data_IF_770876339282
#
_entry.id   IF_770876339282
#
_cell.length_a   1.000
_cell.length_b   1.000
_cell.length_c   1.000
_cell.angle_alpha   90.00
_cell.angle_beta   90.00
_cell.angle_gamma   90.00
#
_symmetry.space_group_name_H-M   'P 1'
#
loop_
_entity.id
_entity.type
_entity.pdbx_description
1 polymer ?
#
# COMPACT_ATOMS: atom_id res chain seq x y z
N UNK A 1 -20.00 -22.88 4.86
CA UNK A 1 -18.40 -22.69 5.89
C UNK A 1 -16.99 -22.33 4.35
N UNK A 2 -16.40 -21.62 5.46
CA UNK A 2 -15.50 -21.13 4.74
C UNK A 2 -14.17 -21.80 4.90
N UNK A 3 -13.82 -22.02 3.69
CA UNK A 3 -12.55 -22.73 3.65
C UNK A 3 -11.03 -21.76 3.76
N UNK A 4 -10.20 -21.80 4.58
CA UNK A 4 -8.78 -21.67 4.15
C UNK A 4 -8.36 -20.96 2.78
N UNK A 5 -7.89 -20.67 2.33
CA UNK A 5 -7.66 -19.82 0.93
C UNK A 5 -6.14 -20.08 0.79
N UNK A 6 -6.09 -21.11 -0.32
CA UNK A 6 -3.98 -20.85 -0.30
C UNK A 6 -3.78 -19.98 -1.79
N UNK A 7 -4.99 -20.09 -2.39
CA UNK A 7 -5.20 -19.63 -3.89
C UNK A 7 -4.50 -17.96 -3.47
N UNK A 8 -3.20 -17.65 -4.36
CA UNK A 8 -2.45 -16.53 -3.98
C UNK A 8 -3.28 -15.26 -4.81
N UNK A 9 -4.20 -15.85 -5.81
CA UNK A 9 -5.20 -14.72 -6.47
C UNK A 9 -6.22 -14.19 -5.83
N UNK A 10 -7.07 -15.10 -4.89
CA UNK A 10 -7.56 -14.57 -4.27
C UNK A 10 -7.22 -14.08 -2.66
N UNK A 11 -6.49 -14.48 -2.43
CA UNK A 11 -5.32 -13.36 -1.10
C UNK A 11 -5.24 -12.16 -1.48
N UNK A 12 -4.61 -12.44 -3.03
CA UNK A 12 -4.08 -11.16 -3.66
C UNK A 12 -5.36 -9.65 -3.29
N UNK A 13 -6.31 -10.35 -3.97
CA UNK A 13 -7.46 -9.73 -4.34
C UNK A 13 -7.91 -8.63 -2.81
N UNK A 14 -8.45 -10.02 -1.95
CA UNK A 14 -8.92 -9.17 -0.61
C UNK A 14 -7.76 -8.74 0.42
N UNK A 15 -6.47 -8.75 -0.14
CA UNK A 15 -5.60 -8.24 0.79
C UNK A 15 -5.74 -6.51 -0.01
N UNK A 16 -5.81 -6.37 -1.20
CA UNK A 16 -5.76 -5.20 -2.13
C UNK A 16 -7.17 -4.61 -1.70
N UNK A 17 -7.99 -4.91 -1.43
CA UNK A 17 -9.45 -4.40 -1.08
C UNK A 17 -9.43 -4.08 0.06
N UNK A 18 -8.93 -4.75 0.90
CA UNK A 18 -8.69 -4.43 2.59
C UNK A 18 -8.29 -3.04 3.11
N UNK A 19 -6.76 -3.04 1.83
CA UNK A 19 -5.81 -2.12 2.22
C UNK A 19 -6.45 -0.68 2.14
N UNK A 20 -6.98 -1.07 0.33
CA UNK A 20 -7.18 -0.01 -0.40
C UNK A 20 -8.27 0.98 0.42
N UNK A 21 -8.87 0.22 1.63
CA UNK A 21 -10.09 0.93 2.74
C UNK A 21 -9.46 1.67 3.47
N UNK A 22 -8.27 1.69 4.10
CA UNK A 22 -7.63 2.18 4.78
C UNK A 22 -7.34 3.66 4.93
N UNK A 23 -7.79 4.54 5.62
CA UNK A 23 -7.58 6.26 5.67
C UNK A 23 -6.26 6.05 5.54
N UNK A 24 -5.70 7.06 4.77
CA UNK A 24 -4.60 7.14 4.54
C UNK A 24 -3.97 6.98 3.54
N UNK A 25 -3.97 5.77 3.14
CA UNK A 25 -3.84 5.08 1.29
C UNK A 25 -4.44 5.58 0.48
N UNK A 26 -3.73 6.10 -0.15
CA UNK A 26 -4.11 6.60 -1.64
C UNK A 26 -4.26 5.65 -2.32
N UNK A 27 -3.76 4.85 -2.69
CA UNK A 27 -3.70 3.45 -3.56
C UNK A 27 -2.54 2.48 -3.35
N UNK A 28 -3.00 1.43 -4.09
CA UNK A 28 -1.64 0.18 -4.16
C UNK A 28 -0.84 0.66 -5.16
N UNK A 29 0.29 0.17 -5.34
CA UNK A 29 1.15 0.86 -6.66
C UNK A 29 2.06 -0.38 -7.30
N UNK A 30 2.29 -0.52 -8.09
CA UNK A 30 3.49 -1.60 -8.67
C UNK A 30 4.67 -1.36 -8.44
N UNK A 31 4.70 -0.53 -7.32
CA UNK A 31 6.58 -0.22 -7.41
C UNK A 31 7.07 0.53 -8.06
N UNK A 32 8.65 0.69 -8.35
CA UNK A 32 9.65 1.43 -8.97
C UNK A 32 10.69 -0.08 -9.67
N UNK A 33 10.59 -0.29 -10.66
CA UNK A 33 11.06 -1.36 -11.39
C UNK A 33 10.10 -2.41 -11.79
N UNK A 34 10.65 -3.54 -10.96
CA UNK A 34 9.82 -4.54 -11.93
C UNK A 34 8.57 -4.40 -11.02
N UNK A 35 7.94 -4.75 -12.04
CA UNK A 35 6.13 -4.72 -11.56
C UNK A 35 6.03 -5.75 -10.25
N UNK A 36 5.10 -5.05 -9.21
CA UNK A 36 4.93 -5.88 -7.92
C UNK A 36 3.87 -6.31 -8.08
N UNK A 37 3.21 -7.37 -8.67
CA UNK A 37 1.96 -8.18 -8.54
C UNK A 37 1.73 -9.15 -8.11
N UNK A 38 0.60 -10.00 -8.26
CA UNK A 38 0.24 -11.20 -7.50
C UNK A 38 -0.78 -11.65 -8.88
N UNK A 39 0.05 -12.68 -10.20
CA UNK A 39 -0.46 -12.94 -11.67
C UNK A 39 -1.60 -14.35 -10.91
N UNK A 40 -2.52 -14.16 -11.67
CA UNK A 40 -3.33 -15.32 -11.93
C UNK A 40 -4.04 -15.90 -12.80
N UNK A 41 -5.37 -16.71 -13.51
CA UNK A 41 -5.66 -16.74 -14.32
C UNK A 41 -6.65 -16.10 -14.67
N UNK A 42 -6.33 -15.14 -15.70
CA UNK A 42 -7.67 -13.90 -16.47
C UNK A 42 -6.96 -12.37 -15.43
N UNK A 43 -6.41 -12.51 -14.16
CA UNK A 43 -5.61 -11.12 -14.87
C UNK A 43 -4.65 -10.86 -13.59
N UNK A 44 -4.22 -10.02 -12.86
CA UNK A 44 -3.28 -9.44 -11.61
C UNK A 44 -3.85 -8.66 -11.01
N UNK A 45 -3.26 -9.04 -9.60
CA UNK A 45 -3.59 -7.79 -8.93
C UNK A 45 -2.04 -7.15 -8.39
N UNK A 46 -2.38 -5.71 -8.71
CA UNK A 46 -0.97 -5.22 -8.84
C UNK A 46 -0.84 -4.55 -7.04
N UNK A 47 -0.16 -4.25 -6.70
CA UNK A 47 0.61 -3.59 -5.54
C UNK A 47 0.44 -4.93 -4.49
N UNK A 48 0.28 -6.40 -4.48
CA UNK A 48 0.23 -7.21 -3.73
C UNK A 48 1.41 -8.41 -4.19
N UNK A 49 1.85 -8.60 -3.54
CA UNK A 49 2.78 -10.34 -3.93
C UNK A 49 2.56 -10.85 -2.52
N UNK A 50 2.07 -12.22 -3.10
CA UNK A 50 1.65 -12.74 -1.93
C UNK A 50 3.15 -14.25 -2.38
N UNK A 51 3.80 -14.50 -0.97
CA UNK A 51 4.35 -15.89 -1.58
C UNK A 51 3.87 -16.52 -0.32
N UNK A 52 5.20 -17.95 -0.28
CA UNK A 52 4.19 -19.05 1.05
C UNK A 52 4.03 -18.56 2.42
N UNK A 53 4.91 -17.78 2.54
CA UNK A 53 5.09 -17.20 3.88
C UNK A 53 5.11 -15.99 4.40
N UNK A 54 4.51 -15.05 3.21
CA UNK A 54 4.84 -13.42 3.68
C UNK A 54 4.16 -12.99 2.34
N UNK A 55 3.17 -11.81 2.80
CA UNK A 55 2.64 -11.01 1.62
C UNK A 55 3.13 -9.57 1.54
N UNK A 56 3.57 -8.85 0.69
CA UNK A 56 4.53 -7.57 0.37
C UNK A 56 3.15 -6.71 -0.02
N UNK A 57 2.66 -5.60 0.41
CA UNK A 57 1.69 -4.52 -0.19
C UNK A 57 2.75 -3.27 -0.23
N UNK A 58 2.22 -2.47 -1.65
CA UNK A 58 3.41 -1.36 -1.84
C UNK A 58 2.22 -0.82 -2.12
N UNK A 59 2.10 0.60 -1.45
CA UNK A 59 1.31 1.62 -1.33
C UNK A 59 1.78 2.81 -1.29
N UNK A 60 0.98 3.93 -1.79
CA UNK A 60 1.50 4.92 -1.40
C UNK A 60 0.57 5.66 -0.67
N UNK A 61 0.73 7.46 -0.10
CA UNK A 61 -0.05 7.25 0.92
C UNK A 61 -0.50 8.64 1.11
N UNK A 62 -1.68 9.36 1.60
CA UNK A 62 -2.06 10.74 1.21
C UNK A 62 -2.07 11.12 2.48
N UNK A 63 -1.96 10.70 3.53
CA UNK A 63 -1.68 11.39 5.05
C UNK A 63 -0.63 10.98 5.23
N UNK A 64 -0.15 11.96 6.40
CA UNK A 64 0.93 11.72 7.73
C UNK A 64 0.30 11.26 8.72
N UNK A 65 0.68 10.43 9.42
CA UNK A 65 2.38 10.37 9.79
C UNK A 65 2.86 8.93 9.17
N UNK A 66 3.73 8.66 8.47
CA UNK A 66 3.87 7.17 7.77
C UNK A 66 3.87 6.41 8.54
N UNK A 67 4.21 6.19 9.29
CA UNK A 67 4.29 4.98 10.14
C UNK A 67 3.50 4.54 10.62
N UNK A 68 2.30 5.69 11.28
CA UNK A 68 1.67 5.07 11.62
C UNK A 68 0.20 4.70 10.46
N UNK A 69 0.01 5.11 9.79
CA UNK A 69 -0.95 4.76 8.01
C UNK A 69 -0.33 3.90 7.86
N UNK A 70 0.76 3.54 7.36
CA UNK A 70 1.54 2.22 7.06
C UNK A 70 1.34 1.13 8.32
N UNK A 71 0.95 1.13 9.38
CA UNK A 71 1.19 0.54 10.57
C UNK A 71 -0.61 0.06 10.08
N UNK A 72 -1.67 0.79 10.40
CA UNK A 72 -3.04 0.38 9.97
C UNK A 72 -3.52 -0.07 8.84
N UNK A 73 -2.32 -0.14 7.87
CA UNK A 73 -2.69 -0.70 6.17
C UNK A 73 -2.04 -2.19 6.52
N UNK A 74 -0.93 -2.55 7.59
CA UNK A 74 -0.57 -3.86 7.54
C UNK A 74 -1.45 -4.23 8.67
N UNK A 75 -2.59 -3.83 9.82
CA UNK A 75 -3.31 -4.66 10.46
C UNK A 75 -4.26 -4.59 9.52
N UNK A 76 -4.96 -4.47 8.65
CA UNK A 76 -5.49 -4.48 7.77
C UNK A 76 -5.30 -5.64 6.74
N UNK A 77 -4.40 -5.62 6.01
CA UNK A 77 -3.79 -6.99 5.59
C UNK A 77 -4.07 -8.26 6.46
N UNK A 78 -3.17 -7.89 7.43
CA UNK A 78 -3.08 -8.97 8.75
C UNK A 78 -4.57 -9.61 8.98
N UNK A 79 -5.91 -8.46 9.14
CA UNK A 79 -6.84 -9.03 9.21
C UNK A 79 -7.93 -9.83 8.42
N UNK A 80 -7.25 -9.42 6.35
CA UNK A 80 -7.97 -9.72 5.78
C UNK A 80 -7.42 -11.63 6.06
N UNK A 81 -5.99 -11.80 6.04
CA UNK A 81 -5.39 -12.91 6.05
C UNK A 81 -5.88 -13.30 7.07
N UNK A 82 -6.60 -13.21 8.26
CA UNK A 82 -6.88 -14.53 9.42
C UNK A 82 -8.08 -14.85 9.05
N UNK A 83 -8.71 -13.47 8.57
CA UNK A 83 -10.55 -14.18 7.85
C UNK A 83 -10.43 -15.23 6.89
N UNK A 84 -9.28 -15.30 5.86
CA UNK A 84 -9.06 -16.53 4.85
C UNK A 84 -8.65 -17.32 5.17
N UNK A 85 -8.15 -17.70 6.37
CA UNK A 85 -6.98 -18.17 7.27
C UNK A 85 -5.94 -18.87 6.19
N UNK A 86 -5.57 -17.89 6.16
CA UNK A 86 -4.23 -17.79 5.27
C UNK A 86 -3.21 -16.85 5.67
N UNK A 87 -2.90 -16.96 7.33
CA UNK A 87 -2.30 -16.12 7.84
C UNK A 87 -0.60 -16.38 7.65
N UNK A 88 0.23 -15.00 7.57
CA UNK A 88 1.82 -14.99 7.14
C UNK A 88 2.11 -13.66 7.30
N UNK A 89 3.38 -13.63 7.23
CA UNK A 89 4.00 -12.21 7.35
C UNK A 89 3.69 -11.11 6.62
N UNK A 90 3.30 -9.81 7.23
CA UNK A 90 2.91 -8.83 6.15
C UNK A 90 3.91 -7.69 6.38
N UNK A 91 4.52 -7.40 5.45
CA UNK A 91 5.73 -6.59 4.84
C UNK A 91 4.67 -5.32 4.07
N UNK A 92 4.96 -3.76 4.63
CA UNK A 92 4.13 -2.80 3.78
C UNK A 92 5.33 -1.72 3.20
N UNK A 93 5.54 -1.67 1.94
CA UNK A 93 6.30 -0.53 1.53
C UNK A 93 5.76 0.24 0.87
N UNK A 94 6.54 1.80 1.48
CA UNK A 94 5.63 2.77 1.09
C UNK A 94 6.56 3.46 0.00
N UNK A 95 5.57 3.67 -0.89
CA UNK A 95 6.44 3.87 -2.25
C UNK A 95 6.72 5.75 -2.81
N UNK A 96 5.43 6.36 -1.94
CA UNK A 96 5.34 7.32 -2.19
C UNK A 96 4.28 8.23 -1.10
N UNK A 97 4.07 9.17 -1.26
CA UNK A 97 2.91 10.34 -0.93
C UNK A 97 2.57 11.42 -1.53
N UNK A 98 0.90 11.43 -1.53
CA UNK A 98 0.32 12.36 -2.21
C UNK A 98 -0.28 12.87 -1.58
N UNK A 99 0.01 14.03 -0.91
CA UNK A 99 -0.59 14.92 -0.01
C UNK A 99 -1.00 16.35 -0.46
N UNK A 100 -2.33 16.51 -1.36
CA UNK A 100 -2.83 17.37 -1.39
C UNK A 100 -3.25 17.87 -0.96
N UNK A 101 -3.05 18.21 0.67
CA UNK A 101 -4.14 19.40 1.06
C UNK A 101 -2.70 19.74 1.68
N UNK A 102 -1.47 19.73 1.56
CA UNK A 102 -0.20 20.23 1.65
C UNK A 102 -1.01 22.18 1.42
N UNK A 103 -0.52 23.19 2.46
CA UNK A 103 -1.02 24.18 1.75
C UNK A 103 0.06 24.79 0.82
N UNK A 104 -0.44 25.64 -0.51
CA UNK A 104 0.14 26.35 -1.06
C UNK A 104 1.11 27.19 -0.85
N UNK A 105 0.96 27.86 0.35
CA UNK A 105 2.22 28.69 1.00
C UNK A 105 3.38 27.83 0.85
N UNK A 106 3.23 26.50 1.53
CA UNK A 106 4.69 25.51 2.03
C UNK A 106 4.87 24.83 0.81
N UNK A 107 4.01 24.83 -0.44
CA UNK A 107 4.82 24.59 -1.72
C UNK A 107 5.80 25.72 -2.36
N UNK A 108 4.99 26.74 -2.21
CA UNK A 108 5.75 27.82 -2.80
C UNK A 108 7.11 28.20 -1.68
N UNK A 109 7.44 28.00 -0.55
CA UNK A 109 8.17 27.99 0.39
C UNK A 109 9.74 27.21 -0.09
N UNK A 110 8.90 25.95 -0.53
CA UNK A 110 10.08 25.11 -0.71
C UNK A 110 10.58 25.01 -2.10
N UNK A 111 10.22 25.65 -2.76
CA UNK A 111 10.33 26.29 -3.83
C UNK A 111 11.71 27.11 -3.82
N UNK A 112 12.11 27.84 -3.71
CA UNK A 112 13.12 29.07 -3.38
C UNK A 112 13.78 29.29 -3.21
N UNK A 113 13.29 29.49 -3.44
CA UNK A 113 13.92 29.40 -3.21
C UNK A 113 14.72 29.54 -3.24
N UNK A 114 14.49 29.59 -3.46
CA UNK A 114 14.42 29.74 -3.94
C UNK A 114 15.13 30.41 -3.39
N UNK A 115 15.63 30.31 -3.94
CA UNK A 115 15.89 31.53 -3.50
C UNK A 115 16.73 31.41 -3.81
N UNK A 116 16.60 32.06 -3.24
CA UNK A 116 16.60 32.69 -3.20
C UNK A 116 17.09 33.37 -2.83
N UNK A 117 17.73 33.22 -3.12
CA UNK A 117 17.20 33.27 -2.52
C UNK A 117 18.02 33.84 -2.27
N UNK A 118 17.67 33.60 -2.52
CA UNK A 118 18.52 34.28 -2.37
C UNK A 118 18.58 34.84 -1.96
N UNK A 119 18.38 35.46 -1.80
CA UNK A 119 18.41 36.51 -1.74
C UNK A 119 18.82 36.59 -1.30
#
# INVERSE_FOLDING_TARGET
MIESSSDPGVISLAVALGVAGVAGVARLTPGAGVEAATYFAGGKTVGVVVRQDQVRVYIVLSQLPIAEVAERAREAAQRVLRALGAERLVEVVVEDLEIEQLPTILRSTALPSQPKRGR
#
